data_IF_495354445468
#
_entry.id   IF_495354445468
#
_cell.length_a   1.000
_cell.length_b   1.000
_cell.length_c   1.000
_cell.angle_alpha   90.00
_cell.angle_beta   90.00
_cell.angle_gamma   90.00
#
_symmetry.space_group_name_H-M   'P 1'
#
loop_
_entity.id
_entity.type
_entity.pdbx_description
1 polymer ?
#
# COMPACT_ATOMS: atom_id res chain seq x y z
N UNK A 1 -10.86 -2.38 -4.68
CA UNK A 1 -10.27 -1.32 -3.61
C UNK A 1 -9.12 -0.92 -4.42
N UNK A 2 -8.77 0.17 -5.39
CA UNK A 2 -7.18 0.50 -5.75
C UNK A 2 -6.13 1.21 -4.74
N UNK A 3 -4.94 0.86 -5.18
CA UNK A 3 -4.09 1.03 -3.95
C UNK A 3 -3.19 2.17 -4.83
N UNK A 4 -3.37 1.61 -5.86
CA UNK A 4 -2.40 2.95 -7.38
C UNK A 4 -2.89 2.86 -8.48
N UNK A 5 -2.14 3.19 -9.37
CA UNK A 5 -3.21 3.89 -10.75
C UNK A 5 -2.99 1.77 -11.64
N UNK A 6 -1.97 0.91 -10.85
CA UNK A 6 -1.74 -0.37 -11.23
C UNK A 6 -1.65 -1.47 -10.40
N UNK A 7 -2.11 -1.45 -9.13
CA UNK A 7 -2.67 -1.93 -8.28
C UNK A 7 -3.85 -1.86 -7.99
N UNK A 8 -4.63 -3.21 -6.95
CA UNK A 8 -5.77 -2.58 -6.32
C UNK A 8 -6.44 -4.65 -6.10
N UNK A 9 -7.11 -4.40 -4.92
CA UNK A 9 -7.48 -5.63 -3.84
C UNK A 9 -8.89 -5.37 -4.86
N UNK A 10 -9.40 -7.10 -4.96
CA UNK A 10 -10.85 -7.58 -5.38
C UNK A 10 -11.19 -8.45 -4.68
N UNK A 11 -12.40 -8.38 -4.09
CA UNK A 11 -13.58 -9.84 -3.02
C UNK A 11 -14.02 -10.58 -4.13
N UNK A 12 -12.96 -11.82 -4.17
CA UNK A 12 -13.65 -12.78 -4.99
C UNK A 12 -14.62 -13.58 -3.96
N UNK A 13 -15.10 -13.63 -2.83
CA UNK A 13 -16.27 -14.05 -2.25
C UNK A 13 -17.39 -14.37 -2.90
N UNK A 14 -18.19 -15.13 -2.79
CA UNK A 14 -19.36 -15.65 -3.46
C UNK A 14 -19.13 -15.91 -5.41
N UNK A 15 -17.91 -15.86 -5.98
CA UNK A 15 -17.60 -15.86 -7.38
C UNK A 15 -18.28 -17.16 -7.67
N UNK A 16 -17.67 -18.29 -6.90
CA UNK A 16 -17.93 -19.99 -6.95
C UNK A 16 -19.79 -19.78 -7.27
N UNK A 17 -20.63 -19.38 -6.45
CA UNK A 17 -22.05 -19.12 -6.73
C UNK A 17 -22.70 -18.58 -7.54
N UNK A 18 -21.63 -17.12 -8.36
CA UNK A 18 -21.90 -16.37 -9.50
C UNK A 18 -21.78 -16.84 -10.71
N UNK A 19 -20.98 -17.37 -10.67
CA UNK A 19 -19.96 -17.73 -11.65
C UNK A 19 -19.50 -19.32 -12.56
N UNK A 20 -20.49 -19.87 -11.28
CA UNK A 20 -19.80 -21.31 -11.55
C UNK A 20 -18.87 -21.81 -11.21
N UNK A 21 -17.40 -21.09 -10.78
CA UNK A 21 -16.18 -21.04 -10.82
C UNK A 21 -15.04 -20.78 -9.92
N UNK A 22 -14.24 -21.45 -9.18
CA UNK A 22 -13.42 -21.18 -8.19
C UNK A 22 -12.95 -19.87 -8.37
N UNK A 23 -12.43 -19.17 -7.49
CA UNK A 23 -12.03 -17.76 -7.25
C UNK A 23 -10.66 -17.88 -8.55
N UNK A 24 -9.74 -18.70 -8.11
CA UNK A 24 -8.45 -19.25 -8.98
C UNK A 24 -9.17 -19.13 -10.12
N UNK A 25 -9.87 -19.88 -10.75
CA UNK A 25 -10.24 -19.50 -12.46
C UNK A 25 -10.70 -17.94 -12.85
N UNK A 26 -11.91 -17.52 -11.51
CA UNK A 26 -12.28 -16.63 -12.32
C UNK A 26 -11.37 -14.99 -12.11
N UNK A 27 -10.08 -15.14 -11.86
CA UNK A 27 -8.98 -13.67 -11.22
C UNK A 27 -8.02 -14.86 -12.75
N UNK A 28 -7.75 -15.62 -12.79
CA UNK A 28 -6.99 -16.25 -14.11
C UNK A 28 -7.56 -15.96 -15.50
N UNK A 29 -9.24 -16.10 -15.66
CA UNK A 29 -9.83 -15.45 -16.46
C UNK A 29 -9.41 -14.05 -16.86
N UNK A 30 -10.30 -13.28 -15.56
CA UNK A 30 -9.68 -12.19 -15.61
C UNK A 30 -8.44 -11.36 -15.96
N UNK A 31 -7.34 -12.13 -15.38
CA UNK A 31 -5.60 -11.46 -16.12
C UNK A 31 -5.98 -11.68 -17.50
N UNK A 32 -6.51 -12.62 -18.31
CA UNK A 32 -6.73 -13.10 -20.00
C UNK A 32 -6.89 -12.21 -20.42
N UNK A 33 -8.29 -11.66 -20.16
CA UNK A 33 -9.02 -10.70 -20.54
C UNK A 33 -8.52 -9.15 -20.64
N UNK A 34 -7.69 -8.89 -19.46
CA UNK A 34 -7.04 -7.86 -19.46
C UNK A 34 -6.13 -7.64 -20.75
N UNK A 35 -5.35 -8.92 -20.70
CA UNK A 35 -4.25 -9.39 -21.83
C UNK A 35 -5.06 -9.06 -23.37
N UNK A 36 -5.72 -9.57 -23.58
CA UNK A 36 -6.09 -9.53 -24.85
C UNK A 36 -7.49 -8.22 -25.14
N UNK A 37 -7.35 -7.43 -24.29
CA UNK A 37 -8.36 -6.39 -24.38
C UNK A 37 -7.53 -4.92 -24.56
N UNK A 38 -6.32 -5.50 -23.78
CA UNK A 38 -5.59 -3.85 -23.53
C UNK A 38 -4.22 -4.35 -23.71
N UNK A 39 -3.52 -5.23 -24.26
CA UNK A 39 -2.43 -5.79 -24.64
C UNK A 39 -1.16 -5.67 -23.59
N UNK A 40 -1.52 -5.59 -22.36
CA UNK A 40 -1.28 -5.31 -20.67
C UNK A 40 -1.29 -6.41 -19.95
N UNK A 41 -0.02 -6.83 -19.37
CA UNK A 41 -0.27 -8.46 -19.00
C UNK A 41 -0.16 -7.75 -17.15
N UNK A 42 -1.00 -8.87 -16.09
CA UNK A 42 -1.12 -8.44 -14.78
C UNK A 42 -0.52 -9.92 -14.02
N UNK A 43 -0.01 -9.67 -13.14
CA UNK A 43 0.48 -10.38 -11.96
C UNK A 43 -0.47 -10.41 -10.86
N UNK A 44 -1.00 -11.45 -9.88
CA UNK A 44 -2.11 -12.31 -9.70
C UNK A 44 -1.79 -12.52 -8.76
N UNK A 45 -2.18 -12.28 -7.36
CA UNK A 45 -2.15 -13.12 -5.96
C UNK A 45 -3.64 -12.93 -5.35
N UNK A 46 -3.69 -14.63 -5.29
CA UNK A 46 -5.22 -14.69 -4.44
C UNK A 46 -4.55 -15.61 -2.79
N UNK A 47 -5.88 -15.05 -2.28
CA UNK A 47 -5.34 -15.67 -0.42
C UNK A 47 -6.91 -15.17 -0.06
N UNK A 48 -6.82 -15.78 1.22
CA UNK A 48 -7.98 -15.54 2.05
C UNK A 48 -8.05 -14.06 2.95
N UNK A 49 -6.98 -13.45 2.83
CA UNK A 49 -6.56 -12.01 3.54
C UNK A 49 -5.90 -11.08 2.41
N UNK A 50 -6.13 -9.52 2.49
CA UNK A 50 -5.43 -8.62 1.54
C UNK A 50 -3.84 -8.81 2.08
N UNK A 51 -3.25 -9.00 3.14
CA UNK A 51 -2.02 -9.33 3.39
C UNK A 51 -1.75 -10.12 2.20
N UNK A 52 -1.60 -11.57 2.63
CA UNK A 52 -1.30 -12.66 1.88
C UNK A 52 -1.73 -12.37 0.29
N UNK A 53 -3.02 -11.53 0.00
CA UNK A 53 -2.85 -11.45 -1.38
C UNK A 53 -1.98 -10.85 -2.14
N UNK A 54 -1.45 -9.72 -1.47
CA UNK A 54 -0.61 -9.12 -1.97
C UNK A 54 0.70 -9.47 -2.41
N UNK A 55 1.08 -10.55 -1.25
CA UNK A 55 2.34 -11.54 -0.69
C UNK A 55 2.50 -11.87 -2.05
N UNK A 56 1.41 -12.82 -2.10
CA UNK A 56 1.04 -13.86 -3.83
C UNK A 56 1.85 -13.19 -4.50
N UNK A 57 1.03 -12.24 -5.01
CA UNK A 57 1.07 -11.11 -6.13
C UNK A 57 2.21 -10.88 -6.64
N UNK A 58 3.68 -10.72 -5.27
CA UNK A 58 4.24 -10.00 -5.75
C UNK A 58 5.36 -11.06 -6.34
N UNK A 59 4.99 -12.45 -5.68
CA UNK A 59 6.09 -13.79 -5.57
C UNK A 59 6.25 -14.33 -6.95
N UNK A 60 5.55 -13.96 -7.78
CA UNK A 60 6.21 -14.77 -9.50
C UNK A 60 6.12 -14.23 -9.87
N UNK A 61 6.24 -12.37 -10.08
CA UNK A 61 6.33 -11.51 -11.06
C UNK A 61 7.53 -11.51 -11.95
N UNK A 62 7.97 -11.52 -13.38
CA UNK A 62 6.40 -10.68 -14.22
C UNK A 62 5.26 -11.70 -14.57
N UNK A 63 4.12 -11.47 -14.89
CA UNK A 63 2.55 -12.05 -15.30
C UNK A 63 2.53 -13.86 -14.46
N UNK A 64 3.36 -13.47 -13.26
CA UNK A 64 2.62 -14.44 -12.38
C UNK A 64 1.31 -14.62 -11.58
N UNK A 65 0.98 -16.09 -11.33
CA UNK A 65 -0.50 -15.90 -10.47
C UNK A 65 0.33 -16.78 -9.25
N UNK A 66 -0.09 -16.37 -8.72
CA UNK A 66 -0.04 -17.70 -6.72
C UNK A 66 -0.86 -17.59 -6.46
N UNK A 67 -1.23 -18.50 -5.09
CA UNK A 67 -2.14 -18.49 -4.24
C UNK A 67 -1.79 -19.01 -3.06
N UNK A 68 -1.91 -18.33 -1.64
CA UNK A 68 -1.41 -18.69 -0.85
C UNK A 68 -2.59 -19.01 0.05
N UNK A 69 -2.94 -20.41 0.33
CA UNK A 69 -3.59 -20.77 0.92
C UNK A 69 -3.50 -20.98 2.97
N UNK A 70 -4.75 -20.98 3.61
CA UNK A 70 -4.63 -21.16 5.05
C UNK A 70 -3.90 -22.10 5.36
N UNK A 71 -4.13 -23.20 4.66
CA UNK A 71 -3.54 -24.55 5.42
C UNK A 71 -1.51 -24.33 5.60
N UNK A 72 -1.06 -23.47 4.68
CA UNK A 72 0.56 -23.65 4.05
C UNK A 72 0.73 -22.17 4.44
N UNK A 73 -0.29 -21.15 5.04
CA UNK A 73 0.20 -19.56 5.31
C UNK A 73 1.04 -19.29 6.36
N UNK A 74 1.31 -20.14 7.29
CA UNK A 74 1.72 -20.35 7.98
C UNK A 74 3.53 -20.12 8.27
N UNK A 75 3.04 -21.62 7.77
CA UNK A 75 4.72 -22.61 7.42
C UNK A 75 5.13 -21.61 6.61
N UNK A 76 4.67 -21.37 5.41
CA UNK A 76 5.49 -20.40 4.14
C UNK A 76 5.53 -19.05 4.76
N UNK A 77 4.79 -18.20 5.37
CA UNK A 77 5.50 -17.13 6.31
C UNK A 77 6.58 -17.63 7.07
N UNK A 78 6.45 -18.63 7.75
CA UNK A 78 7.81 -17.90 8.68
C UNK A 78 9.36 -18.41 8.08
N UNK A 79 9.52 -18.87 6.76
CA UNK A 79 11.00 -19.35 6.00
C UNK A 79 10.91 -17.48 5.34
N UNK A 80 10.07 -16.36 5.33
CA UNK A 80 10.09 -14.90 4.82
C UNK A 80 10.90 -13.99 5.79
N UNK A 81 12.12 -12.51 5.12
CA UNK A 81 12.19 -12.11 5.63
C UNK A 81 11.08 -11.28 6.36
N UNK A 82 10.97 -10.34 7.40
CA UNK A 82 10.40 -9.02 7.88
C UNK A 82 10.01 -8.33 6.97
N UNK A 83 10.52 -8.11 5.80
CA UNK A 83 10.08 -6.77 5.05
C UNK A 83 9.07 -7.50 3.90
N UNK A 84 8.61 -8.42 4.05
CA UNK A 84 7.45 -8.84 3.03
C UNK A 84 6.23 -8.80 4.15
N UNK A 85 5.87 -8.06 5.12
CA UNK A 85 5.28 -7.92 6.15
C UNK A 85 4.51 -6.74 5.64
N UNK A 86 3.67 -6.56 5.34
CA UNK A 86 3.13 -5.31 4.93
C UNK A 86 3.10 -3.71 5.47
N UNK A 87 3.87 -3.10 5.74
CA UNK A 87 4.46 -1.97 6.35
C UNK A 87 5.65 -2.04 7.13
N UNK A 88 6.46 -3.42 7.00
CA UNK A 88 7.88 -3.05 7.57
C UNK A 88 8.47 -1.95 6.45
N UNK A 89 8.82 -1.38 6.38
CA UNK A 89 9.28 -0.54 5.67
C UNK A 89 10.96 -0.45 6.08
N UNK A 90 12.09 0.24 5.60
CA UNK A 90 13.85 -0.16 5.54
C UNK A 90 14.01 0.30 6.71
N UNK A 91 13.74 1.59 7.89
CA UNK A 91 14.25 1.47 8.78
C UNK A 91 13.31 0.94 9.80
N UNK A 92 11.99 0.54 9.50
CA UNK A 92 11.12 -0.37 10.92
C UNK A 92 12.32 -1.74 10.88
N UNK A 93 12.15 -2.34 9.42
CA UNK A 93 13.51 -3.77 9.54
C UNK A 93 14.59 -3.39 9.67
N UNK A 94 15.11 -2.16 10.24
CA UNK A 94 16.86 -2.33 10.19
C UNK A 94 16.51 -2.53 11.97
N UNK A 95 15.31 -1.24 12.49
CA UNK A 95 14.99 -1.62 13.98
C UNK A 95 15.41 -3.37 14.50
N UNK A 96 14.13 -3.87 13.82
CA UNK A 96 13.79 -5.41 14.20
C UNK A 96 15.17 -6.20 13.61
N UNK A 97 16.00 -6.04 12.70
CA UNK A 97 17.80 -6.68 12.43
C UNK A 97 18.48 -6.25 13.72
N UNK A 98 18.62 -4.49 14.65
CA UNK A 98 18.70 -4.81 16.09
C UNK A 98 18.85 -5.62 16.84
N UNK A 99 17.12 -6.00 16.94
CA UNK A 99 16.73 -6.83 17.98
C UNK A 99 16.78 -8.26 17.74
N UNK A 100 17.72 -8.31 16.66
CA UNK A 100 18.32 -9.99 16.40
C UNK A 100 16.78 -10.55 15.33
N UNK A 101 15.85 -9.97 14.96
CA UNK A 101 14.59 -10.17 14.22
C UNK A 101 14.79 -9.77 12.84
N UNK A 102 15.53 -11.21 11.96
CA UNK A 102 14.77 -11.36 10.53
C UNK A 102 13.64 -12.08 9.48
N UNK A 103 13.76 -12.65 10.38
CA UNK A 103 12.51 -13.55 9.48
C UNK A 103 10.98 -13.33 10.55
N UNK A 104 9.98 -13.82 9.96
CA UNK A 104 8.66 -13.87 10.29
C UNK A 104 8.12 -15.26 11.06
N UNK A 105 9.35 -16.33 11.15
CA UNK A 105 9.52 -17.41 12.39
C UNK A 105 9.74 -16.93 13.21
N UNK A 106 10.74 -16.04 13.23
CA UNK A 106 11.19 -14.98 15.05
C UNK A 106 10.13 -14.64 15.46
N UNK A 107 9.48 -13.41 14.45
CA UNK A 107 8.08 -13.17 14.86
C UNK A 107 6.89 -13.84 15.49
N UNK A 108 6.63 -15.12 14.77
CA UNK A 108 5.86 -16.23 15.65
C UNK A 108 6.19 -17.37 16.62
N UNK A 109 7.40 -16.84 17.46
CA UNK A 109 7.74 -17.56 18.72
C UNK A 109 7.75 -16.20 19.75
N UNK A 110 7.50 -15.32 19.07
CA UNK A 110 7.31 -14.36 20.20
C UNK A 110 5.93 -14.02 20.89
N UNK A 111 5.49 -13.78 21.80
CA UNK A 111 4.93 -13.87 22.40
C UNK A 111 3.69 -12.51 22.14
N UNK A 112 2.53 -12.02 22.03
CA UNK A 112 1.80 -10.60 21.45
C UNK A 112 2.23 -9.29 22.64
N UNK A 113 2.24 -9.93 23.92
CA UNK A 113 1.96 -8.68 24.85
C UNK A 113 4.12 -8.09 24.75
N UNK A 114 4.73 -9.30 24.56
CA UNK A 114 6.18 -8.86 24.01
C UNK A 114 6.86 -7.98 22.88
N UNK A 115 5.85 -8.15 21.94
CA UNK A 115 5.76 -6.90 20.65
C UNK A 115 5.08 -5.74 20.90
N UNK A 116 4.14 -6.04 21.59
CA UNK A 116 3.70 -4.55 21.80
C UNK A 116 4.03 -3.63 22.66
N UNK A 117 4.91 -3.94 23.81
CA UNK A 117 5.81 -3.76 24.64
C UNK A 117 6.80 -3.32 23.79
N UNK A 118 7.75 -3.87 22.61
CA UNK A 118 8.65 -3.22 21.72
C UNK A 118 8.51 -2.11 20.88
N UNK A 119 7.63 -2.71 20.32
CA UNK A 119 6.81 -1.54 18.67
C UNK A 119 5.91 -0.75 18.96
N UNK A 120 4.81 -1.21 20.01
CA UNK A 120 3.68 -0.37 20.53
C UNK A 120 2.61 -1.23 19.32
N UNK A 121 1.83 -0.30 18.89
CA UNK A 121 1.05 -0.75 17.68
C UNK A 121 1.33 -1.31 16.43
N UNK A 122 2.25 -1.13 15.94
CA UNK A 122 2.91 -2.15 14.80
C UNK A 122 3.69 -3.44 15.87
N UNK A 123 3.79 -3.94 17.08
CA UNK A 123 4.08 -5.10 17.37
C UNK A 123 2.75 -6.21 17.11
N UNK A 124 1.65 -5.32 17.69
CA UNK A 124 0.12 -6.17 17.69
C UNK A 124 0.00 -6.64 16.16
N UNK A 125 0.35 -5.43 15.25
CA UNK A 125 0.22 -5.94 13.88
C UNK A 125 1.65 -7.27 13.18
N UNK A 126 2.74 -7.01 13.42
CA UNK A 126 3.91 -7.67 14.04
C UNK A 126 2.94 -9.55 13.81
N UNK A 127 2.22 -9.40 14.97
CA UNK A 127 1.82 -10.57 15.81
C UNK A 127 0.97 -11.00 14.89
N UNK A 128 -0.24 -10.16 14.88
CA UNK A 128 -1.24 -10.81 13.77
C UNK A 128 -0.77 -11.06 12.40
N UNK A 129 -0.07 -10.26 11.42
CA UNK A 129 0.29 -10.67 10.17
C UNK A 129 1.25 -11.73 9.88
N UNK A 130 2.29 -11.84 10.93
CA UNK A 130 3.58 -13.14 10.80
C UNK A 130 2.66 -14.42 11.24
N UNK A 131 1.42 -14.25 11.35
CA UNK A 131 0.36 -15.22 11.61
C UNK A 131 -0.49 -16.20 10.62
N UNK A 132 -0.55 -14.77 9.64
CA UNK A 132 -1.34 -14.50 8.26
C UNK A 132 -3.03 -14.17 8.72
N UNK A 133 -2.67 -13.13 9.48
CA UNK A 133 -3.93 -12.71 10.66
C UNK A 133 -4.55 -11.45 9.76
N UNK A 134 -5.02 -10.92 9.26
CA UNK A 134 -5.44 -9.76 8.72
C UNK A 134 -7.30 -9.53 8.41
N UNK A 135 -7.16 -8.62 9.29
CA UNK A 135 -8.84 -9.11 9.02
C UNK A 135 -9.63 -7.31 8.74
N UNK A 136 -8.56 -6.93 8.05
CA UNK A 136 -8.87 -5.50 7.05
C UNK A 136 -9.64 -6.17 5.52
N UNK A 137 -11.06 -5.84 5.33
CA UNK A 137 -12.06 -5.96 4.32
C UNK A 137 -11.58 -5.36 2.72
N UNK A 138 -11.65 -5.94 1.84
CA UNK A 138 -12.09 -5.03 0.48
C UNK A 138 -12.52 -3.96 0.71
N UNK A 139 -12.73 -3.10 0.94
CA UNK A 139 -13.37 -1.41 0.68
C UNK A 139 -13.24 -0.81 -0.58
N UNK A 140 -14.03 -0.84 -1.55
CA UNK A 140 -13.95 0.04 -2.46
C UNK A 140 -14.24 1.05 -2.64
N UNK A 141 -14.76 1.54 -1.25
CA UNK A 141 -15.33 3.02 -1.23
C UNK A 141 -15.04 4.26 -0.74
N UNK A 142 -13.19 3.94 -0.27
CA UNK A 142 -12.39 4.81 0.29
C UNK A 142 -12.47 6.20 -0.32
N UNK A 143 -13.30 6.94 0.57
CA UNK A 143 -13.19 8.89 0.19
C UNK A 143 -11.41 9.02 0.06
N UNK A 144 -10.90 10.26 -0.93
CA UNK A 144 -9.79 10.06 -0.60
C UNK A 144 -9.46 11.58 0.41
N UNK A 145 -8.71 11.23 1.04
CA UNK A 145 -8.30 11.48 2.59
C UNK A 145 -7.87 13.07 1.90
N UNK A 146 -7.43 12.99 1.27
CA UNK A 146 -6.47 14.23 0.59
C UNK A 146 -6.21 14.29 -1.00
N UNK A 147 -6.45 15.40 -1.59
CA UNK A 147 -5.37 15.65 -2.59
C UNK A 147 -4.47 16.61 -2.70
N UNK A 148 -3.46 15.59 -3.66
CA UNK A 148 -2.28 16.68 -3.55
C UNK A 148 -1.40 16.64 -4.98
N UNK A 149 -0.85 18.15 -5.15
CA UNK A 149 -0.30 17.50 -6.76
C UNK A 149 1.56 17.89 -5.85
N UNK A 150 2.57 17.21 -6.78
CA UNK A 150 3.76 17.52 -6.23
C UNK A 150 5.03 17.06 -7.38
N UNK A 151 6.28 17.58 -7.40
CA UNK A 151 7.05 17.57 -8.39
C UNK A 151 8.18 17.55 -8.13
N UNK A 152 9.07 16.64 -8.57
CA UNK A 152 11.01 16.67 -8.23
C UNK A 152 11.14 17.35 -9.76
N UNK A 153 12.34 18.41 -9.12
CA UNK A 153 13.15 19.20 -10.33
C UNK A 153 14.11 18.03 -10.80
N UNK A 154 14.39 18.54 -12.03
CA UNK A 154 15.53 18.22 -12.88
C UNK A 154 17.13 18.33 -11.97
N UNK A 155 16.88 19.89 -11.30
CA UNK A 155 17.71 20.45 -11.15
C UNK A 155 17.54 21.15 -9.90
N UNK A 156 18.20 20.83 -8.56
CA UNK A 156 18.12 21.66 -7.36
C UNK A 156 17.59 23.33 -7.54
N UNK A 157 16.58 23.76 -7.09
CA UNK A 157 16.24 24.74 -7.32
C UNK A 157 15.87 25.66 -5.68
N UNK A 158 15.93 26.61 -4.94
CA UNK A 158 15.83 27.15 -3.60
C UNK A 158 15.43 28.65 -3.89
N UNK A 159 15.63 29.44 -5.12
CA UNK A 159 14.87 30.95 -4.79
C UNK A 159 13.56 30.87 -4.65
N UNK A 160 12.81 32.17 -4.46
CA UNK A 160 11.34 32.39 -4.11
C UNK A 160 11.18 32.75 -5.71
N UNK A 161 11.79 33.32 -6.51
CA UNK A 161 11.75 33.19 -7.71
C UNK A 161 11.68 31.71 -8.96
N UNK A 162 12.01 31.39 -8.36
CA UNK A 162 11.68 29.55 -9.70
C UNK A 162 10.86 28.87 -8.73
N UNK A 163 10.51 29.13 -7.47
CA UNK A 163 9.70 28.19 -6.57
C UNK A 163 8.48 29.06 -6.46
N UNK A 164 7.90 29.68 -6.74
CA UNK A 164 6.46 30.20 -6.79
C UNK A 164 5.65 30.26 -8.07
N UNK A 165 6.35 30.10 -8.66
CA UNK A 165 5.53 30.15 -10.75
C UNK A 165 5.76 28.54 -10.37
N UNK A 166 6.26 27.54 -9.75
CA UNK A 166 5.82 25.93 -9.71
C UNK A 166 4.68 25.95 -8.73
N UNK A 167 5.20 26.44 -7.76
CA UNK A 167 4.18 26.59 -6.20
C UNK A 167 2.58 26.53 -7.06
N UNK A 168 2.22 28.06 -7.60
CA UNK A 168 1.25 28.44 -8.08
C UNK A 168 0.67 27.33 -9.29
N UNK A 169 1.55 26.74 -10.06
CA UNK A 169 1.22 25.51 -11.37
C UNK A 169 0.37 24.49 -10.37
N UNK A 170 1.12 23.78 -9.12
CA UNK A 170 0.73 22.41 -8.15
C UNK A 170 -0.43 23.07 -7.59
N UNK A 171 -0.59 24.14 -7.33
CA UNK A 171 -1.76 24.98 -6.27
C UNK A 171 -3.18 24.79 -7.47
N UNK A 172 -2.78 24.98 -8.75
CA UNK A 172 -4.17 25.47 -9.99
C UNK A 172 -4.80 23.61 -10.40
N UNK A 173 -3.27 22.51 -9.98
CA UNK A 173 -3.41 20.98 -10.21
C UNK A 173 -4.64 20.87 -9.51
N UNK A 174 -4.22 21.24 -8.23
CA UNK A 174 -4.83 20.69 -6.65
C UNK A 174 -6.38 21.06 -6.98
N UNK A 175 -6.44 22.49 -7.36
CA UNK A 175 -7.80 23.34 -7.27
C UNK A 175 -8.71 22.34 -8.68
N UNK A 176 -8.14 21.52 -9.52
CA UNK A 176 -8.32 21.56 -10.93
C UNK A 176 -9.32 19.95 -10.30
N UNK A 177 -8.61 19.65 -9.22
CA UNK A 177 -8.96 18.04 -9.13
C UNK A 177 -9.85 18.11 -8.03
N UNK A 178 -9.87 19.35 -7.25
CA UNK A 178 -10.42 19.34 -6.19
C UNK A 178 -12.41 19.56 -6.91
N UNK A 179 -12.42 20.82 -7.84
CA UNK A 179 -12.94 20.98 -8.51
C UNK A 179 -13.82 19.60 -9.21
N UNK A 180 -13.12 18.91 -9.85
CA UNK A 180 -13.64 17.72 -10.83
C UNK A 180 -13.94 16.90 -9.61
N UNK A 181 -13.35 16.55 -8.57
CA UNK A 181 -14.03 15.52 -7.72
C UNK A 181 -15.20 16.12 -6.90
N UNK A 182 -15.51 17.55 -6.79
CA UNK A 182 -16.94 18.20 -6.28
C UNK A 182 -16.05 18.35 -4.50
N UNK A 183 -15.10 18.37 -4.34
CA UNK A 183 -14.91 18.06 -3.26
C UNK A 183 -14.11 19.52 -2.42
N UNK A 184 -14.04 20.05 -1.73
CA UNK A 184 -13.00 20.88 -1.06
C UNK A 184 -12.26 20.51 0.57
N UNK A 185 -11.09 21.53 0.54
CA UNK A 185 -10.02 21.11 1.62
C UNK A 185 -10.28 22.50 2.41
N UNK A 186 -9.99 21.65 4.22
CA UNK A 186 -10.22 23.03 4.60
C UNK A 186 -8.15 22.96 5.32
N UNK A 187 -7.77 22.16 5.36
CA UNK A 187 -6.12 21.95 5.70
C UNK A 187 -5.38 21.62 4.65
N UNK A 188 -4.39 23.29 4.09
CA UNK A 188 -3.32 23.25 3.35
C UNK A 188 -1.94 22.64 3.87
N UNK A 189 -1.45 22.01 3.31
CA UNK A 189 -0.47 20.98 3.06
C UNK A 189 0.87 21.70 2.30
N UNK A 190 2.17 22.52 2.62
CA UNK A 190 2.92 22.73 2.02
C UNK A 190 4.58 21.31 2.09
N UNK A 191 4.77 21.05 0.93
CA UNK A 191 5.79 20.40 1.42
C UNK A 191 7.21 20.87 0.14
N UNK A 192 8.40 20.00 1.01
CA UNK A 192 9.86 20.92 0.54
C UNK A 192 10.74 19.99 0.39
N UNK A 193 11.20 19.54 -0.33
CA UNK A 193 12.32 18.24 -0.23
C UNK A 193 13.61 18.96 -0.38
N UNK A 194 14.55 18.63 0.61
CA UNK A 194 15.79 18.99 0.03
C UNK A 194 16.65 18.42 -0.21
N UNK A 195 18.31 18.72 -0.77
CA UNK A 195 18.97 18.18 -1.92
C UNK A 195 19.30 17.01 -0.70
N UNK A 196 19.49 17.28 0.55
CA UNK A 196 20.37 15.79 1.34
C UNK A 196 18.98 15.22 1.65
N UNK A 197 17.75 14.91 0.85
CA UNK A 197 16.40 14.40 1.02
C UNK A 197 15.54 14.09 1.85
N UNK A 198 15.28 15.36 3.29
CA UNK A 198 15.27 15.63 3.90
C UNK A 198 13.71 17.15 3.63
N UNK A 199 12.84 16.34 4.29
CA UNK A 199 11.76 16.85 4.05
C UNK A 199 11.06 17.87 5.27
N UNK A 200 10.78 19.35 4.26
CA UNK A 200 9.78 19.95 5.27
C UNK A 200 8.50 20.00 4.83
N UNK A 201 7.68 19.95 6.24
CA UNK A 201 6.42 20.13 6.16
C UNK A 201 5.90 21.32 6.83
N UNK A 202 5.03 22.44 5.97
CA UNK A 202 3.65 23.10 7.15
C UNK A 202 2.17 22.83 6.40
N UNK A 203 1.72 22.97 7.53
CA UNK A 203 0.50 22.98 7.33
C UNK A 203 -0.46 24.35 7.90
N UNK A 204 -1.49 24.08 7.59
CA UNK A 204 -2.41 25.49 8.20
C UNK A 204 -3.55 25.32 7.63
N UNK A 205 -4.75 25.13 8.95
CA UNK A 205 -6.21 25.03 8.32
C UNK A 205 -6.45 26.62 8.36
N UNK A 206 -7.43 26.21 7.01
CA UNK A 206 -8.22 27.89 6.74
C UNK A 206 -9.91 27.37 7.88
N UNK A 207 -10.14 28.88 7.74
CA UNK A 207 -11.34 29.15 8.37
C UNK A 207 -12.14 28.02 7.70
N UNK A 208 -12.83 28.71 6.57
CA UNK A 208 -13.72 27.66 5.90
C UNK A 208 -12.87 26.82 4.67
N UNK A 209 -13.30 25.78 4.10
CA UNK A 209 -12.81 24.71 3.08
C UNK A 209 -13.35 25.41 1.74
N UNK A 210 -11.90 25.09 0.98
CA UNK A 210 -12.03 26.09 -0.73
C UNK A 210 -11.58 24.91 -1.42
#
# INVERSE_FOLDING_TARGET
EPLSIDEAFLDFAGTERLHGMPPALVLARFALTVEKALGITVSAGLSYCKFLAKVASDFRKPRGFSVIGEAEAIGFLAEQPVTMIWGVGKAFAAALERDGIRTIGQLQRMERAELMRRYGVMGDRLYRLSRGQDDRRVDPGGDAKSVSAETTFDADIGTMAELVPVLRALSEKVSARLKKSGIAGRTVVLKLKTQDFKLRTRNRQLGDPT
#
